data_IF_181943807539
#
_entry.id   IF_181943807539
#
_cell.length_a   1.000
_cell.length_b   1.000
_cell.length_c   1.000
_cell.angle_alpha   90.00
_cell.angle_beta   90.00
_cell.angle_gamma   90.00
#
_symmetry.space_group_name_H-M   'P 1'
#
loop_
_entity.id
_entity.type
_entity.pdbx_description
1 polymer ?
#
# COMPACT_ATOMS: atom_id res chain seq x y z
N UNK A 1 20.17 0.00 18.14
CA UNK A 1 18.64 -0.07 17.76
C UNK A 1 18.54 -1.85 17.96
N UNK A 2 17.24 -2.18 19.05
CA UNK A 2 16.63 -3.10 19.49
C UNK A 2 16.19 -3.67 18.10
N UNK A 3 16.63 -4.51 17.50
CA UNK A 3 16.36 -5.87 16.51
C UNK A 3 14.63 -6.47 16.84
N UNK A 4 13.61 -6.10 17.73
CA UNK A 4 12.56 -6.41 18.35
C UNK A 4 11.81 -5.35 17.65
N UNK A 5 12.01 -3.99 17.78
CA UNK A 5 11.28 -2.93 17.61
C UNK A 5 11.18 -2.66 16.08
N UNK A 6 12.59 -3.19 14.98
CA UNK A 6 12.26 -3.37 13.63
C UNK A 6 11.63 -4.43 13.03
N UNK A 7 11.41 -5.56 13.80
CA UNK A 7 11.15 -6.30 13.38
C UNK A 7 9.61 -6.59 13.28
N UNK A 8 9.09 -5.83 14.57
CA UNK A 8 7.80 -5.48 14.69
C UNK A 8 7.06 -4.69 13.69
N UNK A 9 8.07 -3.37 13.22
CA UNK A 9 7.51 -2.38 12.36
C UNK A 9 7.66 -3.21 10.98
N UNK A 10 8.44 -4.10 10.53
CA UNK A 10 8.58 -4.79 9.13
C UNK A 10 7.64 -5.95 9.16
N UNK A 11 7.47 -6.77 9.97
CA UNK A 11 6.22 -7.78 9.87
C UNK A 11 4.71 -6.51 9.59
N UNK A 12 4.99 -5.57 10.54
CA UNK A 12 3.43 -4.59 10.18
C UNK A 12 3.46 -4.60 8.64
N UNK A 13 4.44 -3.18 8.39
CA UNK A 13 4.83 -3.03 7.03
C UNK A 13 4.55 -4.35 5.85
N UNK A 14 4.75 -5.89 5.98
CA UNK A 14 5.31 -6.76 5.33
C UNK A 14 3.38 -7.17 5.54
N UNK A 15 2.49 -7.10 6.01
CA UNK A 15 1.23 -7.36 6.13
C UNK A 15 0.63 -6.62 5.47
N UNK A 16 0.69 -5.60 5.68
CA UNK A 16 0.10 -4.17 4.94
C UNK A 16 0.27 -3.71 3.65
N UNK A 17 1.85 -4.18 3.21
CA UNK A 17 2.15 -3.33 1.54
C UNK A 17 2.45 -4.61 0.98
N UNK A 18 2.51 -6.09 1.72
CA UNK A 18 3.67 -6.96 1.38
C UNK A 18 2.92 -7.81 -0.13
N UNK A 19 4.37 -8.53 -0.70
CA UNK A 19 4.13 -8.79 -2.05
C UNK A 19 3.25 -9.41 -2.25
N UNK A 20 2.53 -9.78 -2.04
CA UNK A 20 1.26 -10.87 -2.90
C UNK A 20 -0.04 -9.47 -3.12
N UNK A 21 0.27 -7.80 -2.96
CA UNK A 21 -0.80 -7.26 -3.21
C UNK A 21 -0.10 -6.34 -4.20
N UNK A 22 0.88 -6.11 -4.35
CA UNK A 22 1.89 -5.71 -5.07
C UNK A 22 2.17 -6.59 -6.11
N UNK A 23 2.64 -7.84 -6.14
CA UNK A 23 2.51 -8.75 -7.34
C UNK A 23 1.19 -8.37 -8.02
N UNK A 24 -0.07 -8.81 -7.51
CA UNK A 24 -1.47 -8.63 -8.29
C UNK A 24 -1.69 -7.25 -8.67
N UNK A 25 -1.23 -6.43 -8.29
CA UNK A 25 -1.40 -4.87 -9.04
C UNK A 25 -0.10 -5.24 -10.38
N UNK A 26 0.86 -5.49 -10.26
CA UNK A 26 2.02 -5.94 -11.34
C UNK A 26 1.29 -6.31 -12.20
N UNK A 27 0.78 -7.62 -11.98
CA UNK A 27 0.47 -9.19 -12.86
C UNK A 27 -0.66 -8.70 -14.02
N UNK A 28 -1.57 -7.32 -13.40
CA UNK A 28 -2.56 -6.47 -14.51
C UNK A 28 -1.59 -5.87 -15.69
N UNK A 29 -0.69 -5.46 -15.28
CA UNK A 29 0.21 -4.46 -16.22
C UNK A 29 1.06 -5.32 -17.39
N UNK A 30 1.53 -6.75 -16.15
CA UNK A 30 2.34 -7.55 -16.69
C UNK A 30 1.82 -8.15 -18.13
N UNK A 31 0.30 -7.90 -18.61
CA UNK A 31 -0.10 -8.44 -19.57
C UNK A 31 -0.72 -7.31 -20.82
N UNK A 32 -0.26 -6.18 -20.54
CA UNK A 32 -0.44 -5.07 -21.83
C UNK A 32 1.47 -4.37 -21.86
N UNK A 33 2.58 -4.89 -20.70
CA UNK A 33 3.29 -3.93 -21.04
C UNK A 33 4.52 -5.80 -21.22
N UNK A 34 5.62 -5.34 -22.18
CA UNK A 34 6.91 -5.80 -22.45
C UNK A 34 7.50 -6.20 -21.11
N UNK A 35 8.28 -6.92 -20.55
CA UNK A 35 9.12 -7.60 -19.73
C UNK A 35 10.56 -6.69 -19.16
N UNK A 36 10.93 -5.81 -20.26
CA UNK A 36 11.88 -4.69 -19.87
C UNK A 36 11.08 -3.54 -19.29
N UNK A 37 9.88 -2.81 -20.10
CA UNK A 37 9.14 -1.66 -19.20
C UNK A 37 8.29 -2.49 -18.04
N UNK A 38 8.10 -3.55 -17.71
CA UNK A 38 7.26 -3.62 -16.71
C UNK A 38 8.39 -3.92 -15.01
N UNK A 39 9.84 -4.11 -15.74
CA UNK A 39 10.67 -3.67 -14.76
C UNK A 39 11.22 -2.30 -14.32
N UNK A 40 11.05 -1.38 -15.42
CA UNK A 40 11.12 0.02 -15.80
C UNK A 40 10.08 0.58 -14.41
N UNK A 41 9.09 0.30 -14.56
CA UNK A 41 8.03 0.78 -14.17
C UNK A 41 8.09 -0.02 -12.20
N UNK A 42 8.70 -0.61 -12.05
CA UNK A 42 8.78 -1.59 -11.31
C UNK A 42 9.85 -0.44 -10.41
N UNK A 43 10.86 -0.88 -10.45
CA UNK A 43 11.76 0.42 -10.41
C UNK A 43 11.63 1.74 -10.12
N UNK A 44 10.63 2.36 -10.85
CA UNK A 44 10.44 3.92 -10.78
C UNK A 44 9.38 4.20 -9.72
N UNK A 45 8.37 3.07 -9.85
CA UNK A 45 7.52 2.94 -8.69
C UNK A 45 7.92 3.12 -7.60
N UNK A 46 9.08 1.61 -7.12
CA UNK A 46 9.70 1.56 -5.88
C UNK A 46 10.21 2.75 -5.21
N UNK A 47 11.00 3.39 -6.55
CA UNK A 47 11.89 4.53 -6.19
C UNK A 47 11.07 5.70 -5.30
N UNK A 48 9.66 6.11 -6.37
CA UNK A 48 8.99 6.98 -6.05
C UNK A 48 7.71 6.74 -4.40
N UNK A 49 7.98 5.51 -3.99
CA UNK A 49 7.37 4.89 -2.64
C UNK A 49 7.99 4.84 -1.79
N UNK A 50 9.55 5.05 -2.12
CA UNK A 50 10.32 4.64 -0.77
C UNK A 50 10.56 6.57 -1.02
N UNK A 51 10.54 7.37 -1.83
CA UNK A 51 10.96 8.63 -1.32
C UNK A 51 10.00 9.29 -0.96
N UNK A 52 8.47 8.83 -1.31
CA UNK A 52 7.39 9.58 -0.66
C UNK A 52 7.36 9.10 0.98
N UNK A 53 7.79 7.70 1.31
CA UNK A 53 7.44 7.06 2.48
C UNK A 53 8.39 7.89 3.26
N UNK A 54 10.01 8.05 3.01
CA UNK A 54 10.57 8.92 3.62
C UNK A 54 10.34 10.22 3.85
N UNK A 55 10.01 10.81 3.03
CA UNK A 55 9.30 12.65 3.14
C UNK A 55 8.03 12.03 4.20
N UNK A 56 7.13 11.37 3.92
CA UNK A 56 6.20 11.43 5.01
C UNK A 56 6.64 10.83 6.61
N UNK A 57 7.32 10.09 6.68
CA UNK A 57 7.46 9.04 7.65
C UNK A 57 8.41 9.71 8.85
N UNK A 58 9.30 10.84 8.16
CA UNK A 58 10.39 12.31 8.59
C UNK A 58 9.60 13.12 9.15
N UNK A 59 8.18 13.99 8.64
CA UNK A 59 7.52 14.41 8.56
C UNK A 59 6.16 14.22 9.47
N UNK A 60 5.92 13.04 9.73
CA UNK A 60 4.63 12.84 10.02
C UNK A 60 3.98 13.23 11.28
N UNK A 61 4.59 13.53 12.28
CA UNK A 61 4.09 14.70 13.46
C UNK A 61 3.80 15.95 13.50
N UNK A 62 4.72 16.47 12.02
CA UNK A 62 4.58 17.82 11.75
C UNK A 62 3.13 17.85 11.11
N UNK A 63 2.90 17.30 10.02
CA UNK A 63 2.04 16.94 8.93
C UNK A 63 0.89 16.58 10.64
N UNK A 64 0.72 15.82 11.52
CA UNK A 64 -0.25 15.56 11.55
C UNK A 64 -0.74 16.72 12.74
N UNK A 65 0.24 17.41 12.82
CA UNK A 65 -0.14 19.10 14.38
C UNK A 65 -0.74 20.13 12.68
N UNK A 66 -0.20 20.17 12.02
CA UNK A 66 0.01 21.08 11.29
C UNK A 66 -1.96 21.18 10.69
N UNK A 67 -2.33 20.21 10.22
CA UNK A 67 -3.84 19.50 10.11
C UNK A 67 -4.28 19.66 11.23
N UNK A 68 -3.77 19.42 12.51
CA UNK A 68 -4.84 19.10 13.74
C UNK A 68 -5.44 17.49 13.64
N UNK A 69 -4.97 16.53 12.50
CA UNK A 69 -5.46 14.99 12.73
C UNK A 69 -5.21 14.48 13.20
N UNK A 70 -5.96 13.89 14.19
CA UNK A 70 -5.84 12.49 15.05
C UNK A 70 -5.54 11.11 14.33
N UNK A 71 -4.70 10.60 15.18
CA UNK A 71 -4.03 9.19 14.43
C UNK A 71 -5.65 8.76 14.58
N UNK A 72 -6.24 7.95 15.12
CA UNK A 72 -8.04 7.30 15.04
C UNK A 72 -8.50 7.84 13.75
N UNK A 73 -8.41 9.42 13.45
CA UNK A 73 -9.38 9.84 12.13
C UNK A 73 -8.39 9.68 11.12
N UNK A 74 -7.29 9.40 11.10
CA UNK A 74 -6.39 9.13 10.12
C UNK A 74 -6.59 7.61 9.48
N UNK A 75 -6.70 6.66 10.53
CA UNK A 75 -7.02 5.07 10.85
C UNK A 75 -8.27 5.39 9.91
N UNK A 76 -9.26 5.69 10.19
CA UNK A 76 -10.90 5.87 9.59
C UNK A 76 -10.15 6.42 7.99
N UNK A 77 -10.19 7.39 7.85
CA UNK A 77 -9.97 7.96 6.53
C UNK A 77 -9.19 7.04 5.59
N UNK A 78 -8.02 6.24 6.04
CA UNK A 78 -7.18 5.53 5.66
C UNK A 78 -8.04 4.10 5.01
N UNK A 79 -9.10 3.51 6.02
CA UNK A 79 -9.36 2.36 6.32
C UNK A 79 -10.44 2.51 5.37
N UNK A 80 -11.25 3.95 5.28
CA UNK A 80 -12.19 4.08 3.94
C UNK A 80 -11.77 3.81 2.84
N UNK A 81 -10.79 5.06 2.14
CA UNK A 81 -10.22 4.91 0.90
C UNK A 81 -10.05 3.27 0.43
N UNK A 82 -8.82 2.07 1.77
CA UNK A 82 -8.81 1.19 1.49
C UNK A 82 -10.01 0.35 1.36
N UNK A 83 -10.97 0.77 1.85
CA UNK A 83 -12.39 -0.47 1.40
C UNK A 83 -12.31 0.35 0.24
N UNK A 84 -12.92 1.21 -0.05
CA UNK A 84 -13.39 1.42 -1.39
C UNK A 84 -12.78 1.22 -2.60
N UNK A 85 -11.15 1.06 -2.67
CA UNK A 85 -9.95 0.33 -3.35
C UNK A 85 -10.32 -0.96 -3.44
N UNK A 86 -10.57 -1.40 -2.08
CA UNK A 86 -11.06 -3.50 -2.11
C UNK A 86 -11.81 -3.86 -2.88
N UNK A 87 -13.07 -2.90 -2.24
CA UNK A 87 -14.43 -3.09 -3.58
C UNK A 87 -14.06 -3.18 -4.87
N UNK A 88 -13.27 -1.79 -5.01
CA UNK A 88 -12.30 -1.76 -7.05
C UNK A 88 -11.74 -2.96 -7.53
N UNK A 89 -11.66 -3.55 -6.35
CA UNK A 89 -10.39 -4.95 -6.86
C UNK A 89 -12.00 -5.84 -7.04
N UNK A 90 -12.86 -6.31 -6.12
CA UNK A 90 -13.79 -7.30 -6.28
C UNK A 90 -14.61 -7.20 -7.48
N UNK A 91 -15.63 -5.80 -7.65
CA UNK A 91 -15.93 -5.43 -9.16
C UNK A 91 -15.11 -5.62 -10.19
N UNK A 92 -13.50 -5.71 -10.43
CA UNK A 92 -13.03 -5.66 -11.51
C UNK A 92 -12.99 -3.94 -11.98
N UNK A 93 -13.15 -3.15 -11.44
CA UNK A 93 -13.25 -1.62 -11.68
C UNK A 93 -11.82 -1.61 -11.22
N UNK A 94 -11.31 -0.26 -12.35
CA UNK A 94 -9.97 0.23 -12.99
C UNK A 94 -9.57 1.17 -11.99
N UNK A 95 -10.12 1.71 -10.62
CA UNK A 95 -9.54 2.73 -9.66
C UNK A 95 -7.78 3.18 -9.81
N UNK A 96 -8.41 4.53 -11.03
CA UNK A 96 -6.82 5.05 -11.03
C UNK A 96 -6.40 5.08 -12.41
N UNK A 97 -7.11 4.46 -12.92
CA UNK A 97 -6.71 4.32 -14.53
C UNK A 97 -7.70 4.89 -15.19
N UNK A 98 -7.00 6.51 -15.45
CA UNK A 98 -7.88 6.86 -16.25
C UNK A 98 -8.10 6.34 -17.89
N UNK A 99 -9.62 6.22 -17.88
CA UNK A 99 -9.91 5.20 -19.00
C UNK A 99 -9.22 4.80 -20.82
N UNK A 100 -9.28 4.29 -21.33
CA UNK A 100 -8.28 3.25 -21.94
C UNK A 100 -7.96 4.60 -23.46
N UNK A 101 -7.05 5.39 -22.86
CA UNK A 101 -6.17 5.86 -24.07
C UNK A 101 -5.67 5.50 -25.07
N UNK A 102 -6.39 5.40 -26.26
CA UNK A 102 -6.11 4.27 -27.24
C UNK A 102 -4.42 4.35 -27.65
N UNK A 103 -3.71 5.51 -27.06
CA UNK A 103 -2.10 6.07 -27.01
C UNK A 103 -1.51 4.36 -26.53
N UNK A 104 -0.58 3.78 -27.18
CA UNK A 104 0.10 2.72 -27.53
C UNK A 104 0.65 2.82 -25.79
N UNK A 105 0.99 1.46 -25.27
CA UNK A 105 1.41 1.41 -23.40
C UNK A 105 2.90 1.80 -23.36
N UNK A 106 2.95 3.58 -22.90
CA UNK A 106 4.00 4.01 -22.74
C UNK A 106 4.60 3.57 -21.35
N UNK A 107 5.76 3.76 -20.95
CA UNK A 107 6.34 4.46 -19.50
C UNK A 107 5.82 4.47 -18.39
N UNK A 108 5.04 6.25 -19.22
CA UNK A 108 4.68 7.32 -17.96
C UNK A 108 3.16 6.63 -18.03
N UNK A 109 2.43 5.65 -18.58
CA UNK A 109 0.99 5.58 -18.04
C UNK A 109 1.01 4.42 -17.12
N UNK A 110 1.86 3.38 -16.78
CA UNK A 110 2.00 2.11 -16.34
C UNK A 110 2.62 2.63 -14.90
N UNK A 111 3.44 3.86 -15.02
CA UNK A 111 3.91 4.53 -13.85
C UNK A 111 2.87 4.78 -12.99
N UNK A 112 2.22 5.87 -14.21
CA UNK A 112 1.03 6.35 -13.09
C UNK A 112 -0.20 5.73 -12.59
N UNK A 113 -0.14 4.66 -13.58
CA UNK A 113 -1.71 3.76 -13.06
C UNK A 113 -1.15 3.01 -11.64
N UNK A 114 0.25 2.81 -11.45
CA UNK A 114 0.66 1.99 -10.17
C UNK A 114 1.04 3.35 -9.15
N UNK A 115 1.36 4.11 -9.33
CA UNK A 115 1.93 5.28 -8.48
C UNK A 115 0.27 5.49 -7.63
N UNK A 116 -0.43 5.65 -8.18
CA UNK A 116 -1.72 5.37 -7.40
C UNK A 116 -2.45 4.60 -6.44
N UNK A 117 -1.82 3.38 -6.98
CA UNK A 117 -2.07 1.95 -6.16
C UNK A 117 -1.10 1.69 -5.00
N UNK A 118 0.45 2.05 -5.61
CA UNK A 118 1.50 1.65 -4.74
C UNK A 118 2.22 2.47 -4.46
N UNK A 119 2.13 3.63 -4.88
CA UNK A 119 3.00 5.05 -4.18
C UNK A 119 1.91 5.83 -3.32
N UNK A 120 0.52 5.73 -3.74
CA UNK A 120 -0.07 6.79 -2.68
C UNK A 120 -1.34 5.60 -2.10
N UNK A 121 -0.56 4.36 -1.81
CA UNK A 121 -1.33 3.01 -1.20
C UNK A 121 -2.25 3.96 0.26
N UNK A 122 -2.70 3.81 0.08
CA UNK A 122 -3.78 4.80 1.51
C UNK A 122 -3.17 4.11 2.85
N UNK A 123 -3.61 3.08 2.63
CA UNK A 123 -2.96 1.94 3.70
C UNK A 123 -1.86 1.96 4.23
N UNK A 124 -0.67 2.01 3.23
CA UNK A 124 0.84 2.01 3.09
C UNK A 124 0.93 3.37 3.92
N UNK A 125 0.63 4.35 3.77
CA UNK A 125 0.57 5.93 4.03
C UNK A 125 0.01 6.02 5.54
N UNK A 126 -1.05 5.88 5.52
CA UNK A 126 -1.69 5.66 6.69
C UNK A 126 -1.09 5.00 8.06
N UNK A 127 -0.86 3.68 7.89
CA UNK A 127 0.22 3.06 8.65
C UNK A 127 1.98 3.58 8.77
N UNK A 128 2.63 4.37 7.56
CA UNK A 128 3.76 5.29 7.77
C UNK A 128 3.53 6.28 9.03
N UNK A 129 2.28 7.01 8.67
CA UNK A 129 2.13 8.07 9.29
C UNK A 129 1.96 7.73 10.43
N UNK A 130 1.25 6.98 11.33
CA UNK A 130 0.70 6.71 12.46
C UNK A 130 1.78 5.78 13.57
N UNK A 131 2.11 4.65 12.55
CA UNK A 131 3.75 4.29 13.51
C UNK A 131 4.77 5.54 13.34
N UNK A 132 5.15 6.29 12.66
CA UNK A 132 6.08 7.08 12.58
C UNK A 132 5.86 8.20 13.74
N UNK A 133 4.80 8.50 13.53
CA UNK A 133 3.51 9.56 15.36
C UNK A 133 3.60 9.25 16.32
N UNK A 134 3.54 7.29 16.53
CA UNK A 134 3.44 6.70 17.47
C UNK A 134 4.51 7.22 18.60
N UNK A 135 5.71 7.45 18.50
CA UNK A 135 6.72 8.06 19.33
C UNK A 135 7.51 9.37 19.06
N UNK A 136 7.53 10.12 19.91
CA UNK A 136 8.64 11.12 19.46
C UNK A 136 9.87 11.15 19.33
N UNK A 137 10.52 10.41 18.94
CA UNK A 137 11.99 10.30 19.05
C UNK A 137 12.40 10.14 17.21
N UNK A 138 13.44 10.94 16.88
CA UNK A 138 14.07 10.47 15.63
C UNK A 138 14.88 9.10 14.98
N UNK A 139 14.60 8.40 16.11
CA UNK A 139 15.49 7.24 16.11
C UNK A 139 14.50 6.34 16.29
N UNK A 140 13.45 6.50 16.29
CA UNK A 140 12.39 5.34 16.56
C UNK A 140 11.60 5.79 14.53
N UNK A 141 11.98 7.05 14.35
CA UNK A 141 11.05 7.37 12.91
C UNK A 141 12.25 6.92 11.77
N UNK A 142 13.48 6.64 11.95
CA UNK A 142 14.34 6.00 11.25
C UNK A 142 14.30 4.91 11.33
N UNK A 143 14.10 4.23 12.37
CA UNK A 143 13.21 2.67 12.29
C UNK A 143 11.96 2.76 11.64
N UNK A 144 11.09 2.57 11.40
CA UNK A 144 9.82 2.99 11.06
C UNK A 144 10.22 3.23 8.99
N UNK A 145 10.68 4.17 8.87
CA UNK A 145 10.99 4.40 7.95
C UNK A 145 12.13 3.34 6.70
N UNK A 146 13.34 2.73 7.79
CA UNK A 146 14.03 1.85 7.22
C UNK A 146 13.49 0.75 7.48
N UNK A 147 12.16 -0.01 7.93
CA UNK A 147 11.48 -1.04 8.07
C UNK A 147 10.46 -0.81 6.48
N UNK A 148 9.59 0.04 5.92
CA UNK A 148 9.08 0.80 5.42
C UNK A 148 9.74 0.29 3.82
N UNK A 149 11.18 1.31 4.08
CA UNK A 149 12.03 1.05 2.52
C UNK A 149 12.11 -0.60 2.58
N UNK A 150 12.55 -1.14 3.63
CA UNK A 150 13.14 -3.05 2.90
C UNK A 150 11.82 -3.56 2.73
N UNK A 151 10.69 -3.52 3.16
CA UNK A 151 9.36 -4.01 2.40
C UNK A 151 9.36 -3.67 1.14
N UNK A 152 9.35 -2.55 0.89
CA UNK A 152 9.20 -1.71 -0.91
C UNK A 152 10.57 -2.73 -1.16
N UNK A 153 11.80 -2.52 -1.29
CA UNK A 153 12.67 -3.05 -1.49
C UNK A 153 12.93 -5.07 -1.68
N UNK A 154 12.10 -5.51 -0.90
CA UNK A 154 11.60 -6.80 -1.07
C UNK A 154 10.82 -7.05 -1.95
N UNK A 155 9.47 -6.04 -2.07
CA UNK A 155 8.31 -6.18 -2.74
C UNK A 155 8.91 -6.16 -4.29
N UNK A 156 9.79 -5.18 -4.64
CA UNK A 156 10.31 -4.68 -5.81
C UNK A 156 11.39 -5.61 -6.23
N UNK A 157 12.19 -6.47 -5.22
CA UNK A 157 12.80 -7.62 -5.66
C UNK A 157 11.68 -9.17 -6.09
N UNK A 158 10.52 -9.35 -5.44
CA UNK A 158 9.33 -10.03 -5.79
C UNK A 158 8.89 -10.38 -6.93
N UNK A 159 8.80 -8.55 -7.16
CA UNK A 159 7.98 -8.10 -8.70
C UNK A 159 9.07 -8.44 -10.05
N UNK A 160 10.65 -8.05 -9.62
CA UNK A 160 11.64 -8.46 -10.39
C UNK A 160 12.04 -9.82 -10.74
N UNK A 161 11.34 -10.98 -9.91
CA UNK A 161 11.97 -12.61 -9.72
C UNK A 161 10.85 -13.33 -10.35
N UNK A 162 9.44 -12.76 -10.08
CA UNK A 162 8.20 -13.23 -10.36
C UNK A 162 7.71 -12.83 -11.87
N UNK A 163 8.27 -11.22 -12.80
CA UNK A 163 7.58 -10.71 -13.39
C UNK A 163 7.46 -12.09 -14.93
N UNK A 164 8.13 -12.56 -14.63
CA UNK A 164 8.50 -13.62 -16.35
C UNK A 164 6.95 -14.32 -15.67
N UNK A 165 6.86 -15.16 -14.51
CA UNK A 165 5.84 -15.96 -14.25
C UNK A 165 4.65 -15.31 -14.30
N UNK A 166 4.36 -13.96 -13.50
CA UNK A 166 3.23 -12.86 -14.10
C UNK A 166 2.68 -12.74 -15.31
N UNK A 167 3.56 -12.66 -16.71
CA UNK A 167 3.47 -12.94 -17.87
C UNK A 167 2.93 -13.57 -18.30
N UNK A 168 2.82 -15.21 -18.09
CA UNK A 168 2.61 -16.23 -18.02
C UNK A 168 1.12 -16.44 -17.05
N UNK A 169 1.05 -16.20 -16.52
CA UNK A 169 -0.35 -15.97 -15.75
C UNK A 169 -1.57 -15.91 -16.31
N UNK A 170 -2.99 -16.41 -16.33
CA UNK A 170 -3.75 -16.44 -17.53
C UNK A 170 -4.49 -15.61 -16.98
N UNK A 171 -5.24 -14.32 -17.42
CA UNK A 171 -6.35 -13.59 -17.27
C UNK A 171 -7.54 -13.72 -15.84
N UNK A 172 -7.67 -15.27 -16.46
CA UNK A 172 -9.11 -15.19 -15.29
C UNK A 172 -8.15 -15.89 -13.81
N UNK A 173 -7.09 -16.03 -14.16
CA UNK A 173 -6.35 -16.87 -12.48
C UNK A 173 -5.95 -15.57 -11.35
N UNK A 174 -5.45 -14.44 -12.46
CA UNK A 174 -4.93 -12.69 -12.25
C UNK A 174 -6.41 -12.46 -11.65
N UNK A 175 -7.37 -11.95 -11.99
CA UNK A 175 -9.09 -11.69 -11.64
C UNK A 175 -9.97 -12.71 -10.41
N UNK A 176 -9.08 -13.70 -10.77
CA UNK A 176 -9.61 -14.48 -9.45
C UNK A 176 -9.29 -14.52 -7.92
N UNK A 177 -8.03 -14.62 -8.17
CA UNK A 177 -6.83 -14.16 -7.17
C UNK A 177 -7.03 -12.60 -6.42
N UNK A 178 -7.51 -11.94 -7.43
CA UNK A 178 -7.75 -10.56 -7.40
C UNK A 178 -9.16 -10.11 -6.50
N UNK A 179 -9.71 -11.08 -7.09
CA UNK A 179 -11.55 -10.91 -6.23
C UNK A 179 -11.04 -11.13 -4.79
N UNK A 180 -10.13 -12.33 -5.04
CA UNK A 180 -10.12 -12.89 -3.14
C UNK A 180 -9.25 -12.11 -2.17
N UNK A 181 -8.50 -11.63 -2.74
CA UNK A 181 -7.45 -10.26 -2.27
C UNK A 181 -8.36 -9.08 -1.93
N UNK A 182 -8.79 -8.70 -3.22
CA UNK A 182 -9.84 -8.05 -2.68
C UNK A 182 -10.82 -7.86 -1.32
N UNK A 183 -11.60 -8.89 -1.02
CA UNK A 183 -12.92 -9.49 -0.47
C UNK A 183 -11.91 -9.14 1.09
N UNK A 184 -10.37 -9.77 1.04
CA UNK A 184 -10.04 -9.80 2.16
C UNK A 184 -9.19 -8.59 2.69
N UNK A 185 -8.70 -7.63 1.53
CA UNK A 185 -8.69 -6.37 1.86
C UNK A 185 -9.52 -5.56 2.15
N UNK A 186 -10.88 -5.60 1.71
CA UNK A 186 -12.59 -4.90 1.92
C UNK A 186 -12.33 -5.52 4.07
N UNK A 187 -11.84 -6.55 4.04
CA UNK A 187 -12.19 -6.81 5.53
C UNK A 187 -11.53 -5.86 6.23
N UNK A 188 -9.72 -6.21 6.22
CA UNK A 188 -8.85 -5.44 6.65
C UNK A 188 -9.34 -3.78 6.36
N UNK A 189 -9.74 -3.07 5.89
CA UNK A 189 -10.49 -1.76 5.50
C UNK A 189 -11.61 -1.58 6.42
N UNK A 190 -12.69 -2.37 6.88
CA UNK A 190 -13.46 -2.53 8.01
C UNK A 190 -12.89 -2.69 9.05
N UNK A 191 -11.98 -3.39 9.62
CA UNK A 191 -11.63 -3.46 10.60
C UNK A 191 -10.49 -2.13 11.27
N UNK A 192 -9.98 -1.44 10.50
CA UNK A 192 -9.43 -0.57 10.45
C UNK A 192 -10.68 0.67 10.74
N UNK A 193 -11.65 0.91 10.17
CA UNK A 193 -12.89 1.64 10.70
C UNK A 193 -13.17 1.44 11.49
N UNK A 194 -13.33 0.23 11.76
CA UNK A 194 -13.87 -0.38 13.39
C UNK A 194 -12.90 0.41 14.71
N UNK A 195 -11.87 0.00 14.57
CA UNK A 195 -10.33 0.43 15.80
C UNK A 195 -10.59 1.78 15.49
N UNK A 196 -10.74 2.61 14.19
CA UNK A 196 -10.49 3.97 14.51
C UNK A 196 -11.82 4.57 14.95
N UNK A 197 -12.68 4.57 15.17
CA UNK A 197 -14.01 4.46 15.56
C UNK A 197 -13.87 4.02 17.01
N UNK A 198 -13.24 3.08 17.32
CA UNK A 198 -13.18 2.68 18.92
C UNK A 198 -12.28 3.76 19.35
N UNK A 199 -11.00 3.90 19.11
CA UNK A 199 -10.02 4.87 19.62
C UNK A 199 -10.83 6.05 19.23
N UNK A 200 -11.97 6.68 19.10
CA UNK A 200 -12.25 7.99 19.09
C UNK A 200 -13.68 7.71 20.05
N UNK A 201 -13.36 6.67 21.12
CA UNK A 201 -14.60 6.27 21.85
C UNK A 201 -15.76 6.04 21.73
N UNK A 202 -16.23 6.08 20.51
CA UNK A 202 -17.63 5.16 20.42
C UNK A 202 -17.43 4.02 20.83
N UNK A 203 -18.94 4.17 21.94
CA UNK A 203 -19.14 2.70 22.96
C UNK A 203 -20.03 2.13 22.53
N UNK A 204 -19.54 1.09 22.44
CA UNK A 204 -20.65 -0.09 21.59
C UNK A 204 -19.97 -1.29 20.80
N UNK A 205 -18.40 -1.09 20.60
CA UNK A 205 -17.57 -1.57 19.79
C UNK A 205 -16.37 -2.63 21.27
N UNK A 206 -16.55 -2.47 21.89
CA UNK A 206 -15.73 -2.94 23.24
C UNK A 206 -16.42 -4.72 23.47
N UNK A 207 -16.93 -5.14 22.69
CA UNK A 207 -17.07 -6.48 22.64
C UNK A 207 -16.60 -7.42 21.34
N UNK A 208 -15.47 -7.11 20.77
CA UNK A 208 -14.92 -7.63 19.85
C UNK A 208 -13.53 -8.65 21.04
N UNK A 209 -13.42 -9.92 20.34
CA UNK A 209 -12.56 -11.06 21.15
C UNK A 209 -11.31 -10.93 20.28
#
# INVERSE_FOLDING_TARGET
MNAFTFSAAFIAFFSVVGPPKVLLAFAGLAQVHPARQLRNIALVSSGAAVLVGLVTGITAPWLLDLFHISTPALQLAGGVIFFVYAVGLVLGLHLGSDGPHQDAPDLASGVRELLMPYVVSPLAMTAVLIEAAARDSFTWRSTVVGAYVAVIALDAVCVLLLARVLRRTHHATIELLGRLLGLLLAAVGVDLVLDGLYDLGVTGLDLRH
#
